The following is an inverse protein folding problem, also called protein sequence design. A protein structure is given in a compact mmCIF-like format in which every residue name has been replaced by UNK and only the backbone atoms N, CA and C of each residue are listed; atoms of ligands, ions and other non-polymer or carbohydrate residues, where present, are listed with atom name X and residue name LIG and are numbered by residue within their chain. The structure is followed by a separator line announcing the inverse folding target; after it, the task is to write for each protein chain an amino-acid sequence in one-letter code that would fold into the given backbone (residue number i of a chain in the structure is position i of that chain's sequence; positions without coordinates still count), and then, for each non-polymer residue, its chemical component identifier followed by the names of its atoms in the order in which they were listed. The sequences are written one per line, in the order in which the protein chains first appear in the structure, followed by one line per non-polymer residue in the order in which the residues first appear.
data_IF_792088337005
#
_entry.id   IF_792088337005
#
_cell.length_a   1.000
_cell.length_b   1.000
_cell.length_c   1.000
_cell.angle_alpha   90.00
_cell.angle_beta   90.00
_cell.angle_gamma   90.00
#
_symmetry.space_group_name_H-M   'P 1'
#
loop_
_entity.id
_entity.type
_entity.pdbx_description
1 polymer ?
#
# COMPACT_ATOMS: atom_id res chain seq x y z
N UNK A 1 -21.08 -19.52 -0.99
CA UNK A 1 -19.91 -18.20 -1.90
C UNK A 1 -19.01 -18.82 -1.32
N UNK A 2 -17.81 -19.29 -2.21
CA UNK A 2 -16.36 -19.48 -2.18
C UNK A 2 -15.99 -18.50 -2.22
N UNK A 3 -15.60 -17.75 -1.13
CA UNK A 3 -14.52 -16.26 -1.10
C UNK A 3 -13.18 -16.84 -2.04
N UNK A 4 -13.49 -16.31 -3.39
CA UNK A 4 -12.02 -16.24 -4.12
C UNK A 4 -11.11 -15.78 -3.29
N UNK A 5 -9.80 -15.85 -3.58
CA UNK A 5 -8.51 -15.63 -2.70
C UNK A 5 -8.05 -14.72 -3.47
N UNK A 6 -8.05 -13.67 -3.58
CA UNK A 6 -7.15 -12.48 -4.51
C UNK A 6 -5.88 -12.20 -3.15
N UNK A 7 -5.18 -12.16 -4.19
CA UNK A 7 -3.64 -12.12 -3.90
C UNK A 7 -3.42 -10.97 -3.28
N UNK A 8 -2.85 -10.65 -2.18
CA UNK A 8 -2.90 -9.46 -0.97
C UNK A 8 -1.33 -8.91 -1.40
N UNK A 9 -1.19 -7.44 -1.76
CA UNK A 9 0.41 -6.79 -2.07
C UNK A 9 -0.01 -5.57 -0.64
N UNK A 10 1.27 -5.85 -0.09
CA UNK A 10 1.82 -4.70 0.73
C UNK A 10 2.48 -3.93 -0.26
N UNK A 11 2.13 -2.33 -0.82
CA UNK A 11 2.94 -1.37 -1.28
C UNK A 11 4.09 -0.55 -0.77
N UNK A 12 5.07 -1.61 -0.20
CA UNK A 12 5.88 -1.07 0.67
C UNK A 12 7.20 -1.39 1.11
N UNK A 13 8.03 -1.00 1.38
CA UNK A 13 9.37 -1.42 1.33
C UNK A 13 10.23 -1.18 2.67
N UNK A 14 9.23 -0.73 3.80
CA UNK A 14 9.51 -0.30 5.53
C UNK A 14 9.15 -1.88 5.79
N UNK A 15 10.35 -2.38 6.54
CA UNK A 15 10.59 -3.60 7.14
C UNK A 15 9.11 -3.91 8.74
N UNK A 16 9.38 -2.14 9.48
CA UNK A 16 7.99 -2.18 10.10
C UNK A 16 7.07 -2.51 9.60
N UNK A 17 6.33 -2.11 8.60
CA UNK A 17 4.88 -2.28 7.95
C UNK A 17 4.57 -3.85 7.72
N UNK A 18 6.19 -4.55 7.14
CA UNK A 18 5.87 -5.94 6.71
C UNK A 18 5.48 -6.21 8.47
N UNK A 19 6.17 -5.98 8.79
CA UNK A 19 5.71 -6.92 10.49
C UNK A 19 4.79 -6.51 10.65
N UNK A 20 4.36 -5.46 11.11
CA UNK A 20 2.77 -5.14 11.12
C UNK A 20 1.40 -6.30 10.59
N UNK A 21 2.08 -6.00 9.15
CA UNK A 21 1.13 -6.79 8.04
C UNK A 21 0.68 -8.45 8.61
N UNK A 22 1.94 -9.03 9.20
CA UNK A 22 2.49 -10.23 9.28
C UNK A 22 1.37 -10.64 10.68
N UNK A 23 1.33 -10.24 11.53
CA UNK A 23 0.12 -10.00 12.64
C UNK A 23 -1.24 -10.63 12.08
N UNK A 24 -1.35 -9.82 10.88
CA UNK A 24 -2.73 -10.10 10.49
C UNK A 24 -2.83 -12.19 9.95
N UNK A 25 -2.03 -12.66 10.12
CA UNK A 25 -1.79 -14.43 9.63
C UNK A 25 -2.70 -14.37 8.62
N UNK A 26 -1.98 -13.41 7.56
CA UNK A 26 -2.84 -13.79 6.13
C UNK A 26 -1.64 -13.74 5.47
N UNK A 27 -1.75 -14.76 3.97
CA UNK A 27 -0.69 -14.99 3.14
C UNK A 27 -0.82 -13.54 2.40
N UNK A 28 0.73 -12.94 2.19
CA UNK A 28 0.75 -11.40 1.29
C UNK A 28 1.97 -11.10 0.79
N UNK A 29 2.33 -10.84 -0.29
CA UNK A 29 3.09 -10.38 -0.70
C UNK A 29 4.13 -8.68 -0.06
N UNK A 30 5.45 -8.48 -0.77
CA UNK A 30 5.34 -7.30 -0.41
C UNK A 30 6.37 -6.73 -1.98
N UNK A 31 5.98 -5.35 -2.49
CA UNK A 31 6.67 -5.29 -3.56
C UNK A 31 6.76 -3.22 -3.30
N UNK A 32 7.80 -2.73 -4.33
CA UNK A 32 8.28 -1.72 -4.10
C UNK A 32 7.03 -0.69 -4.58
N UNK A 33 6.43 0.11 -4.04
CA UNK A 33 5.67 1.03 -5.16
C UNK A 33 6.13 1.60 -6.09
N UNK A 34 5.66 2.38 -6.99
CA UNK A 34 6.33 3.58 -8.34
C UNK A 34 5.63 4.07 -8.23
N UNK A 35 6.25 5.26 -6.67
CA UNK A 35 5.52 6.65 -6.32
C UNK A 35 6.94 7.55 -5.70
N UNK A 36 7.07 8.85 -6.36
CA UNK A 36 7.97 8.94 -5.41
C UNK A 36 6.98 10.43 -5.25
N UNK A 37 7.24 10.71 -3.48
CA UNK A 37 6.78 11.52 -2.78
C UNK A 37 6.96 13.38 -3.14
N UNK A 38 6.43 14.21 -3.30
CA UNK A 38 5.91 15.38 -3.90
C UNK A 38 5.11 15.99 -2.46
N UNK A 39 5.72 16.68 -1.43
CA UNK A 39 4.78 17.31 -1.00
C UNK A 39 3.97 18.41 -0.96
N UNK A 40 3.20 18.60 -0.90
CA UNK A 40 2.03 19.58 -1.50
C UNK A 40 1.80 20.63 -0.23
N UNK A 41 2.14 21.77 0.05
CA UNK A 41 2.23 22.60 0.75
C UNK A 41 0.49 23.35 0.92
N UNK A 42 -0.58 23.26 0.31
CA UNK A 42 -1.44 23.29 -0.01
C UNK A 42 -2.59 21.65 1.00
N UNK A 43 -2.08 21.31 0.76
CA UNK A 43 -2.76 19.73 2.03
C UNK A 43 -1.88 19.86 3.36
N UNK A 44 -2.64 19.34 4.18
CA UNK A 44 -2.77 19.37 5.76
C UNK A 44 -1.83 17.95 5.63
N UNK A 45 -0.80 17.57 6.80
CA UNK A 45 -0.14 16.35 6.98
C UNK A 45 -1.11 14.96 6.59
N UNK A 46 -2.17 15.26 7.37
CA UNK A 46 -3.20 14.07 7.28
C UNK A 46 -3.68 13.83 5.56
N UNK A 47 -3.97 15.29 5.51
CA UNK A 47 -4.37 14.83 3.50
C UNK A 47 -3.41 14.03 2.86
N UNK A 48 -2.17 14.97 3.08
CA UNK A 48 -1.09 14.53 1.89
C UNK A 48 -0.48 12.77 2.46
N UNK A 49 -0.34 12.04 3.37
CA UNK A 49 -0.41 11.15 4.15
C UNK A 49 -1.73 10.42 3.78
N UNK A 50 -2.97 11.00 3.52
CA UNK A 50 -3.86 9.92 2.81
C UNK A 50 -3.85 9.35 1.06
N UNK A 51 -2.97 10.83 0.43
CA UNK A 51 -2.61 10.52 -0.80
C UNK A 51 -1.56 10.07 -1.38
N UNK A 52 -0.91 9.65 -0.39
CA UNK A 52 0.68 8.99 -0.76
C UNK A 52 0.14 7.35 -0.44
N UNK A 53 -0.69 7.49 0.75
CA UNK A 53 -0.67 5.83 0.81
C UNK A 53 -1.90 5.30 -0.54
N UNK A 54 -2.27 6.16 -1.17
CA UNK A 54 -3.39 6.26 -1.86
C UNK A 54 -2.37 5.77 -3.17
N UNK A 55 -1.92 6.27 -3.36
CA UNK A 55 -0.73 6.62 -4.86
C UNK A 55 0.38 5.69 -4.81
N UNK A 56 0.74 5.45 -3.68
CA UNK A 56 1.74 3.82 -3.54
C UNK A 56 0.80 2.53 -3.60
N UNK A 57 -0.32 2.78 -3.47
CA UNK A 57 -1.37 1.32 -3.82
C UNK A 57 -1.42 1.23 -4.89
N UNK A 58 -2.29 2.09 -5.90
CA UNK A 58 -2.29 3.17 -6.96
C UNK A 58 -1.08 2.54 -8.02
N UNK A 59 -0.13 2.74 -7.73
CA UNK A 59 1.18 2.47 -8.79
C UNK A 59 1.47 1.48 -8.80
N UNK A 60 0.85 0.39 -8.25
CA UNK A 60 1.08 -1.26 -8.59
C UNK A 60 -0.26 -1.91 -9.18
N UNK A 61 -1.47 -0.74 -9.66
CA UNK A 61 -2.51 -1.47 -10.18
C UNK A 61 -2.41 -2.48 -11.41
N UNK A 62 -1.49 -1.88 -12.54
CA UNK A 62 -1.25 -1.97 -13.86
C UNK A 62 0.04 -3.69 -13.65
N UNK A 63 0.54 -3.79 -12.87
CA UNK A 63 1.10 -4.86 -12.30
C UNK A 63 0.16 -6.38 -11.80
N UNK A 64 -0.35 -5.88 -11.09
CA UNK A 64 -1.54 -6.40 -10.12
C UNK A 64 -3.08 -6.38 -10.33
N UNK A 65 -3.17 -6.41 -11.08
CA UNK A 65 -4.73 -5.92 -11.65
C UNK A 65 -5.74 -6.54 -10.86
N UNK A 66 -6.12 -7.79 -10.36
CA UNK A 66 -6.48 -8.69 -9.69
C UNK A 66 -5.80 -8.78 -8.11
N UNK A 67 -5.24 -8.36 -7.68
CA UNK A 67 -5.13 -7.78 -6.39
C UNK A 67 -5.29 -7.10 -5.61
N UNK A 68 -5.19 -7.08 -4.22
CA UNK A 68 -5.59 -6.05 -3.07
C UNK A 68 -4.37 -5.96 -2.96
N UNK A 69 -4.66 -4.57 -3.22
CA UNK A 69 -3.31 -3.34 -2.58
C UNK A 69 -3.18 -2.75 -1.32
N UNK A 70 -2.69 -2.87 -0.57
CA UNK A 70 -2.21 -2.20 0.40
C UNK A 70 -1.44 -1.38 0.26
N UNK A 71 -1.51 0.31 0.45
CA UNK A 71 -0.71 1.34 0.41
C UNK A 71 -0.73 2.15 2.40
N UNK A 72 -0.19 2.30 2.44
CA UNK A 72 0.31 3.13 3.95
C UNK A 72 1.63 3.97 4.03
N UNK A 73 1.41 5.42 4.20
CA UNK A 73 2.12 6.50 4.45
C UNK A 73 2.03 6.97 6.22
N UNK A 74 2.96 7.62 6.13
CA UNK A 74 3.04 8.13 7.40
C UNK A 74 4.16 9.63 7.17
N UNK A 75 3.44 10.82 7.52
CA UNK A 75 4.89 12.53 7.77
C UNK A 75 4.63 12.61 9.30
#
# INVERSE_FOLDING_TARGET
MKTESRRLILASTSPRRRELMALLELPFECHAPNFEEASDPALSPAEEAMEFARAKAASLLAEFPDALLIGSDTL
#
